data_IF_624707260066
#
_entry.id   IF_624707260066
#
_cell.length_a   1.000
_cell.length_b   1.000
_cell.length_c   1.000
_cell.angle_alpha   90.00
_cell.angle_beta   90.00
_cell.angle_gamma   90.00
#
_symmetry.space_group_name_H-M   'P 1'
#
loop_
_entity.id
_entity.type
_entity.pdbx_description
1 polymer ?
#
# COMPACT_ATOMS: atom_id res chain seq x y z
N UNK A 1 33.20 -7.69 14.86
CA UNK A 1 33.04 -7.67 13.75
C UNK A 1 33.01 -8.05 12.23
N UNK A 2 33.21 -9.43 12.33
CA UNK A 2 33.15 -10.55 11.44
C UNK A 2 32.02 -10.90 11.06
N UNK A 3 31.31 -10.95 12.09
CA UNK A 3 29.90 -11.33 12.16
C UNK A 3 28.76 -9.99 11.16
N UNK A 4 28.76 -8.87 11.47
CA UNK A 4 28.56 -7.68 10.76
C UNK A 4 28.41 -7.30 9.27
N UNK A 5 30.34 -7.58 8.99
CA UNK A 5 30.59 -8.27 7.19
C UNK A 5 30.23 -9.13 6.74
N UNK A 6 30.01 -10.57 7.52
CA UNK A 6 29.55 -11.38 7.04
C UNK A 6 27.98 -11.27 6.85
N UNK A 7 27.14 -11.03 7.37
CA UNK A 7 25.59 -10.65 7.16
C UNK A 7 26.10 -9.56 6.32
N UNK A 8 26.38 -8.66 6.01
CA UNK A 8 26.43 -7.10 5.33
C UNK A 8 26.70 -8.19 3.56
N UNK A 9 27.71 -8.69 3.90
CA UNK A 9 28.30 -9.57 2.54
C UNK A 9 27.34 -10.53 1.80
N UNK A 10 26.24 -11.11 2.98
CA UNK A 10 25.58 -11.98 2.57
C UNK A 10 24.27 -11.68 1.94
N UNK A 11 23.71 -10.11 2.74
CA UNK A 11 22.60 -9.27 1.83
C UNK A 11 23.43 -8.62 0.79
N UNK A 12 24.46 -8.13 0.13
CA UNK A 12 24.95 -7.77 -1.12
C UNK A 12 24.32 -8.63 -1.90
N UNK A 13 24.82 -10.19 -1.29
CA UNK A 13 24.67 -11.35 -2.42
C UNK A 13 23.16 -11.77 -3.07
N UNK A 14 22.36 -11.33 -1.70
CA UNK A 14 21.01 -11.37 -1.74
C UNK A 14 20.24 -10.62 -3.18
N UNK A 15 20.82 -9.06 -2.56
CA UNK A 15 20.18 -7.92 -3.85
C UNK A 15 21.05 -8.33 -5.05
N UNK A 16 21.89 -8.69 -5.52
CA UNK A 16 22.63 -9.17 -6.81
C UNK A 16 21.57 -10.22 -7.66
N UNK A 17 21.52 -11.47 -6.38
CA UNK A 17 20.30 -12.43 -7.72
C UNK A 17 19.15 -11.74 -7.31
N UNK A 18 18.55 -10.72 -6.59
CA UNK A 18 17.18 -10.09 -7.02
C UNK A 18 17.09 -9.19 -8.20
N UNK A 19 18.50 -8.41 -8.64
CA UNK A 19 18.61 -8.26 -9.70
C UNK A 19 18.23 -8.74 -10.70
N UNK A 20 19.01 -9.58 -10.84
CA UNK A 20 19.12 -10.82 -11.90
C UNK A 20 17.81 -11.49 -12.35
N UNK A 21 17.17 -11.95 -11.49
CA UNK A 21 15.92 -12.43 -10.99
C UNK A 21 14.83 -11.10 -12.01
N UNK A 22 14.81 -10.08 -11.24
CA UNK A 22 13.86 -9.16 -11.65
C UNK A 22 14.21 -8.70 -12.98
N UNK A 23 15.55 -8.71 -14.19
CA UNK A 23 15.77 -9.51 -15.50
C UNK A 23 15.35 -10.16 -15.88
N UNK A 24 15.18 -11.41 -15.30
CA UNK A 24 14.92 -12.92 -16.15
C UNK A 24 12.76 -12.45 -15.87
N UNK A 25 12.40 -12.30 -15.05
CA UNK A 25 10.98 -11.87 -15.25
C UNK A 25 11.03 -10.90 -16.70
N UNK A 26 11.57 -9.70 -16.59
CA UNK A 26 11.48 -8.74 -17.94
C UNK A 26 11.78 -9.55 -19.05
N UNK A 27 12.55 -10.82 -19.42
CA UNK A 27 13.21 -11.13 -20.61
C UNK A 27 12.14 -11.63 -20.69
N UNK A 28 11.47 -12.74 -19.86
CA UNK A 28 10.44 -13.72 -19.63
C UNK A 28 8.73 -13.05 -20.62
N UNK A 29 8.69 -11.64 -20.35
CA UNK A 29 7.59 -10.99 -20.77
C UNK A 29 7.74 -10.41 -21.79
N UNK A 30 9.50 -9.91 -22.40
CA UNK A 30 9.64 -9.35 -23.63
C UNK A 30 9.77 -10.10 -24.82
N UNK A 31 9.43 -11.73 -24.48
CA UNK A 31 9.33 -12.65 -26.23
C UNK A 31 7.85 -12.19 -26.77
N UNK A 32 8.30 -11.70 -28.35
CA UNK A 32 7.79 -10.75 -28.81
C UNK A 32 6.18 -11.81 -29.29
N UNK A 33 5.01 -11.25 -30.01
CA UNK A 33 3.92 -11.78 -30.31
C UNK A 33 3.69 -13.04 -29.42
N UNK A 34 3.09 -13.32 -28.39
CA UNK A 34 2.61 -13.93 -27.74
C UNK A 34 1.28 -14.55 -28.30
N UNK A 35 1.20 -15.83 -28.52
CA UNK A 35 -0.45 -16.20 -29.17
C UNK A 35 -1.10 -16.40 -27.78
N UNK A 36 -2.40 -16.15 -27.94
CA UNK A 36 -3.97 -15.81 -27.11
C UNK A 36 -3.17 -17.21 -25.94
N UNK A 37 -2.76 -17.75 -26.14
CA UNK A 37 -2.84 -19.16 -25.11
C UNK A 37 -1.41 -18.90 -24.17
N UNK A 38 -0.90 -18.41 -24.36
CA UNK A 38 0.25 -17.65 -23.42
C UNK A 38 -0.07 -15.97 -22.42
N UNK A 39 -1.15 -15.52 -22.99
CA UNK A 39 -1.30 -14.05 -22.18
C UNK A 39 -1.77 -14.56 -20.82
N UNK A 40 -2.03 -15.09 -19.82
CA UNK A 40 -2.18 -15.67 -18.81
C UNK A 40 -1.11 -16.01 -18.04
N UNK A 41 -0.12 -16.90 -18.50
CA UNK A 41 1.33 -17.59 -18.13
C UNK A 41 1.91 -15.71 -18.31
N UNK A 42 2.28 -15.23 -19.07
CA UNK A 42 2.88 -13.74 -19.12
C UNK A 42 2.56 -12.90 -17.77
N UNK A 43 1.02 -12.85 -17.92
CA UNK A 43 0.40 -11.87 -16.88
C UNK A 43 0.86 -12.61 -15.41
N UNK A 44 0.54 -13.87 -15.06
CA UNK A 44 1.13 -14.44 -13.98
C UNK A 44 2.64 -14.22 -13.55
N UNK A 45 3.68 -14.43 -14.60
CA UNK A 45 4.78 -14.09 -14.50
C UNK A 45 4.66 -12.58 -13.60
N UNK A 46 4.36 -11.57 -14.83
CA UNK A 46 4.39 -10.22 -14.36
C UNK A 46 4.09 -9.54 -13.08
N UNK A 47 3.20 -10.56 -12.54
CA UNK A 47 2.62 -10.14 -11.12
C UNK A 47 3.86 -10.92 -10.16
N UNK A 48 3.92 -12.05 -10.95
CA UNK A 48 5.27 -12.90 -9.69
C UNK A 48 6.38 -12.13 -9.64
N UNK A 49 6.99 -10.93 -10.80
CA UNK A 49 7.63 -9.92 -10.84
C UNK A 49 7.24 -8.63 -9.80
N UNK A 50 5.85 -8.29 -9.61
CA UNK A 50 5.61 -6.99 -9.02
C UNK A 50 5.26 -7.46 -7.20
N UNK A 51 5.11 -8.83 -7.23
CA UNK A 51 4.96 -9.56 -6.23
C UNK A 51 6.84 -9.74 -5.48
N UNK A 52 7.99 -10.00 -6.33
CA UNK A 52 8.95 -9.95 -5.78
C UNK A 52 9.63 -8.64 -5.17
N UNK A 53 9.30 -7.83 -6.38
CA UNK A 53 9.78 -6.22 -6.06
C UNK A 53 8.91 -5.78 -4.92
N UNK A 54 7.89 -6.36 -4.59
CA UNK A 54 6.95 -5.62 -3.23
C UNK A 54 7.79 -6.07 -1.84
N UNK A 55 8.08 -7.49 -1.94
CA UNK A 55 8.97 -7.96 -0.86
C UNK A 55 10.22 -7.78 -0.62
N UNK A 56 10.93 -7.61 -2.01
CA UNK A 56 12.14 -6.75 -1.68
C UNK A 56 12.32 -5.17 -1.47
N UNK A 57 11.24 -4.40 -1.48
CA UNK A 57 11.41 -3.59 -0.76
C UNK A 57 10.54 -3.19 0.76
N UNK A 58 9.44 -4.08 1.45
CA UNK A 58 9.19 -4.54 2.15
C UNK A 58 10.48 -4.98 3.43
N UNK A 59 11.01 -5.76 2.78
CA UNK A 59 12.30 -5.96 3.60
C UNK A 59 13.67 -5.19 2.95
N UNK A 60 13.60 -4.48 2.63
CA UNK A 60 14.65 -3.30 2.56
C UNK A 60 16.10 -3.61 1.88
N UNK A 61 16.05 -4.83 0.79
CA UNK A 61 16.94 -4.72 -0.42
C UNK A 61 17.11 -3.57 -1.42
N UNK A 62 15.81 -2.93 -1.52
CA UNK A 62 15.88 -2.02 -2.61
C UNK A 62 14.81 -0.98 -2.06
N UNK A 63 14.82 0.59 -3.34
CA UNK A 63 13.83 1.45 -2.72
C UNK A 63 13.03 1.26 -3.91
N UNK A 64 11.46 2.30 -3.80
CA UNK A 64 10.94 2.50 -4.59
C UNK A 64 11.41 2.69 -6.34
N UNK A 65 12.41 2.72 -6.20
CA UNK A 65 13.34 2.68 -7.48
C UNK A 65 13.78 1.59 -8.45
N UNK A 66 13.80 0.76 -7.21
CA UNK A 66 14.27 -0.55 -8.01
C UNK A 66 15.79 -0.18 -7.58
N UNK A 67 16.50 0.68 -6.91
CA UNK A 67 17.98 0.89 -6.37
C UNK A 67 18.20 -0.31 -5.01
N UNK A 68 19.32 -0.94 -5.26
CA UNK A 68 19.66 -1.72 -4.19
C UNK A 68 19.88 -1.02 -2.81
N UNK A 69 19.12 -1.91 -1.67
CA UNK A 69 19.93 -1.24 -0.25
C UNK A 69 20.35 -2.16 0.45
N UNK A 70 21.26 -1.97 1.54
CA UNK A 70 22.02 -2.83 2.27
C UNK A 70 21.44 -3.17 3.35
N UNK A 71 19.68 -3.40 2.97
CA UNK A 71 19.13 -3.53 4.51
C UNK A 71 18.30 -4.83 4.19
N UNK A 72 18.30 -5.70 5.59
CA UNK A 72 17.49 -6.88 5.71
C UNK A 72 16.46 -6.44 6.69
N UNK A 73 14.98 -6.44 6.86
CA UNK A 73 14.08 -6.05 7.44
C UNK A 73 13.19 -6.88 7.72
N UNK A 74 13.17 -8.10 7.66
CA UNK A 74 12.66 -9.29 8.26
C UNK A 74 12.23 -9.20 9.80
N UNK A 75 11.32 -10.33 10.15
CA UNK A 75 11.27 -10.24 12.22
C UNK A 75 12.67 -11.04 12.44
N UNK A 76 13.13 -11.84 11.84
CA UNK A 76 13.90 -12.58 12.72
C UNK A 76 15.75 -12.35 11.56
N UNK A 77 16.35 -11.41 11.38
CA UNK A 77 17.30 -11.15 10.71
C UNK A 77 18.38 -11.89 11.31
N UNK A 78 19.07 -12.97 10.95
CA UNK A 78 20.23 -13.96 11.31
C UNK A 78 21.17 -14.08 9.77
N UNK A 79 22.13 -14.29 9.82
CA UNK A 79 23.18 -14.68 8.68
C UNK A 79 22.39 -16.02 7.78
N UNK A 80 22.20 -17.03 8.79
CA UNK A 80 21.42 -18.42 8.01
C UNK A 80 20.18 -17.51 7.41
N UNK A 81 19.34 -16.81 7.63
CA UNK A 81 18.43 -16.36 6.85
C UNK A 81 18.61 -15.48 5.88
N UNK A 82 19.92 -14.43 5.73
CA UNK A 82 20.20 -14.06 4.37
C UNK A 82 20.01 -14.90 3.75
N UNK A 83 21.36 -16.05 3.82
CA UNK A 83 21.67 -17.12 3.64
C UNK A 83 20.44 -18.02 2.23
N UNK A 84 20.05 -18.55 3.18
CA UNK A 84 18.50 -19.37 2.63
C UNK A 84 17.50 -18.49 1.79
N UNK A 85 18.12 -16.76 2.20
CA UNK A 85 16.99 -16.50 1.37
C UNK A 85 17.75 -15.96 0.08
N UNK A 86 18.86 -16.10 0.02
CA UNK A 86 19.87 -15.79 -1.28
C UNK A 86 19.31 -17.21 -2.32
N UNK A 87 19.74 -18.17 -1.54
CA UNK A 87 19.80 -19.65 -2.08
C UNK A 87 18.16 -19.78 -2.77
N UNK A 88 17.24 -19.36 -2.03
CA UNK A 88 16.01 -19.55 -2.65
C UNK A 88 15.53 -18.61 -3.52
N UNK A 89 15.93 -17.13 -3.80
CA UNK A 89 16.20 -16.42 -4.77
C UNK A 89 16.91 -16.92 -6.27
N UNK A 90 17.86 -17.51 -5.54
CA UNK A 90 19.03 -18.23 -6.79
C UNK A 90 18.00 -18.96 -7.46
N UNK A 91 17.50 -19.87 -6.72
CA UNK A 91 16.60 -21.25 -7.06
C UNK A 91 15.25 -20.66 -8.56
N UNK A 92 15.01 -19.45 -7.99
CA UNK A 92 14.04 -19.00 -8.62
C UNK A 92 14.40 -18.41 -10.12
N UNK A 93 15.65 -17.79 -9.96
CA UNK A 93 16.60 -17.18 -10.69
C UNK A 93 16.54 -18.71 -12.22
N UNK A 94 17.19 -19.64 -11.71
CA UNK A 94 17.67 -20.67 -12.12
C UNK A 94 16.05 -21.36 -13.48
N UNK A 95 15.45 -21.10 -12.29
CA UNK A 95 13.65 -22.08 -13.07
C UNK A 95 13.29 -20.63 -14.23
N UNK A 96 13.40 -19.32 -13.54
CA UNK A 96 13.08 -18.44 -14.41
C UNK A 96 13.92 -18.46 -15.93
N UNK A 97 15.45 -18.66 -15.55
CA UNK A 97 16.42 -18.14 -16.85
C UNK A 97 16.45 -19.61 -17.78
N UNK A 98 16.13 -21.38 -17.22
CA UNK A 98 15.18 -21.88 -18.07
C UNK A 98 14.53 -21.77 -19.18
N UNK A 99 13.44 -21.15 -18.23
CA UNK A 99 12.19 -20.86 -19.27
C UNK A 99 12.46 -20.13 -19.83
N UNK A 100 13.44 -18.84 -19.83
CA UNK A 100 13.89 -17.99 -20.64
C UNK A 100 14.75 -18.67 -21.81
N UNK A 101 14.87 -19.77 -21.59
CA UNK A 101 15.73 -20.25 -22.93
C UNK A 101 14.99 -21.23 -23.66
N UNK A 102 14.42 -21.97 -22.56
CA UNK A 102 13.16 -22.53 -23.61
C UNK A 102 12.18 -21.74 -24.40
N UNK A 103 11.82 -20.79 -24.03
CA UNK A 103 11.60 -19.49 -25.19
C UNK A 103 12.53 -18.64 -26.07
N UNK A 104 13.40 -18.94 -26.07
CA UNK A 104 14.53 -18.43 -27.07
C UNK A 104 14.96 -19.07 -28.08
N UNK A 105 14.47 -20.34 -27.44
CA UNK A 105 15.44 -22.02 -28.51
C UNK A 105 14.27 -22.21 -29.30
N UNK A 106 13.32 -21.41 -29.69
CA UNK A 106 12.51 -22.20 -30.79
C UNK A 106 12.18 -20.57 -31.44
N UNK A 107 12.42 -20.93 -32.61
CA UNK A 107 12.49 -20.55 -33.99
C UNK A 107 11.14 -20.13 -34.70
N UNK A 108 10.55 -18.92 -34.63
CA UNK A 108 9.32 -18.68 -35.25
C UNK A 108 8.37 -18.83 -37.08
N UNK A 109 8.58 -20.41 -37.03
CA UNK A 109 7.95 -20.48 -38.54
C UNK A 109 6.68 -20.25 -38.55
N UNK A 110 7.06 -19.45 -40.22
CA UNK A 110 5.76 -18.95 -40.65
C UNK A 110 4.63 -20.09 -41.21
N UNK A 111 3.41 -20.33 -40.14
CA UNK A 111 2.15 -21.00 -40.73
C UNK A 111 1.07 -20.02 -41.18
N UNK A 112 0.96 -20.54 -42.69
CA UNK A 112 -0.21 -19.55 -43.60
C UNK A 112 -1.66 -19.67 -42.02
N UNK A 113 -2.32 -18.60 -42.37
CA UNK A 113 -3.99 -18.80 -41.26
C UNK A 113 -4.62 -19.91 -42.49
N UNK A 114 -5.17 -21.07 -41.93
CA UNK A 114 -6.27 -21.63 -41.97
C UNK A 114 -6.95 -21.19 -41.43
N UNK A 115 -8.37 -20.15 -41.86
CA UNK A 115 -9.44 -19.46 -41.73
C UNK A 115 -10.59 -20.60 -41.45
N UNK A 116 -10.45 -21.16 -40.29
CA UNK A 116 -11.77 -22.19 -39.54
C UNK A 116 -13.17 -21.36 -38.83
N UNK A 117 -13.91 -20.88 -39.13
CA UNK A 117 -15.02 -20.36 -38.61
C UNK A 117 -15.46 -21.22 -37.53
N UNK A 118 -15.87 -20.87 -36.18
CA UNK A 118 -16.47 -21.84 -34.77
C UNK A 118 -16.78 -20.86 -34.11
N UNK A 119 -18.09 -20.56 -34.41
CA UNK A 119 -19.20 -20.76 -33.14
C UNK A 119 -18.69 -19.20 -31.70
N UNK A 120 -19.84 -19.11 -31.35
CA UNK A 120 -20.24 -18.20 -30.39
C UNK A 120 -19.87 -17.73 -29.35
N UNK A 121 -18.87 -18.97 -29.23
CA UNK A 121 -18.14 -19.29 -27.85
C UNK A 121 -17.14 -18.65 -28.25
N UNK A 122 -16.29 -18.22 -29.14
CA UNK A 122 -14.89 -17.60 -29.35
C UNK A 122 -15.23 -16.06 -28.95
N UNK A 123 -16.54 -15.17 -28.38
CA UNK A 123 -16.69 -13.78 -28.67
C UNK A 123 -16.33 -13.59 -27.26
N UNK A 124 -16.93 -14.76 -25.94
CA UNK A 124 -16.58 -14.45 -24.99
C UNK A 124 -15.36 -14.90 -24.14
N UNK A 125 -14.31 -15.22 -25.16
CA UNK A 125 -13.02 -16.10 -24.86
C UNK A 125 -12.55 -14.60 -25.31
N UNK A 126 -12.86 -14.19 -26.65
CA UNK A 126 -11.86 -13.39 -26.88
C UNK A 126 -11.89 -11.57 -26.33
N UNK A 127 -13.34 -11.95 -25.40
CA UNK A 127 -13.36 -10.62 -24.96
C UNK A 127 -12.59 -10.52 -23.62
N UNK A 128 -12.43 -11.83 -22.95
CA UNK A 128 -11.58 -12.46 -21.64
C UNK A 128 -9.67 -11.61 -22.08
N UNK A 129 -9.52 -12.87 -23.26
CA UNK A 129 -8.06 -12.35 -23.85
C UNK A 129 -7.99 -11.05 -23.76
N UNK A 130 -8.99 -10.46 -24.38
CA UNK A 130 -9.21 -8.32 -24.86
C UNK A 130 -8.52 -7.95 -23.28
N UNK A 131 -9.15 -8.44 -22.20
CA UNK A 131 -9.64 -7.47 -21.01
C UNK A 131 -7.87 -8.46 -20.17
N UNK A 132 -7.39 -9.07 -20.31
CA UNK A 132 -5.90 -9.99 -20.28
C UNK A 132 -5.23 -8.78 -20.70
N UNK A 133 -4.88 -9.21 -21.77
CA UNK A 133 -4.23 -8.11 -22.76
C UNK A 133 -3.73 -7.20 -22.66
N UNK A 134 -5.01 -6.27 -21.84
CA UNK A 134 -5.55 -4.82 -21.45
C UNK A 134 -4.65 -4.56 -20.00
N UNK A 135 -4.86 -5.51 -19.37
CA UNK A 135 -4.10 -5.46 -17.92
C UNK A 135 -2.62 -5.49 -18.01
N UNK A 136 -2.33 -6.88 -18.65
CA UNK A 136 -0.49 -7.00 -19.05
C UNK A 136 0.00 -5.98 -19.70
N UNK A 137 -0.53 -5.21 -20.13
CA UNK A 137 -0.16 -3.76 -20.99
C UNK A 137 0.11 -2.70 -20.19
N UNK A 138 -0.96 -2.48 -19.13
CA UNK A 138 -1.03 -1.91 -18.65
C UNK A 138 0.11 -2.42 -17.03
N UNK A 139 0.29 -3.07 -16.34
CA UNK A 139 1.35 -3.95 -15.89
C UNK A 139 2.52 -3.60 -16.56
N UNK A 140 3.15 -3.82 -17.61
CA UNK A 140 4.57 -3.96 -18.63
C UNK A 140 4.29 -1.90 -19.37
N UNK A 141 3.51 -1.28 -18.81
CA UNK A 141 3.92 0.08 -19.39
C UNK A 141 5.14 0.91 -18.15
N UNK A 142 5.93 0.02 -17.54
CA UNK A 142 7.30 0.92 -17.33
C UNK A 142 8.00 1.11 -18.19
N UNK A 143 7.62 2.51 -18.92
CA UNK A 143 8.67 3.68 -20.07
C UNK A 143 7.95 3.17 -21.39
N UNK A 144 7.14 4.22 -22.40
CA UNK A 144 7.32 3.95 -23.86
C UNK A 144 9.26 4.42 -23.75
N UNK A 145 9.74 3.21 -24.82
CA UNK A 145 10.86 3.66 -25.40
C UNK A 145 9.95 5.05 -26.83
N UNK A 146 10.36 6.34 -26.52
CA UNK A 146 10.81 7.37 -27.55
C UNK A 146 11.28 6.65 -28.70
N UNK A 147 10.71 5.61 -29.59
CA UNK A 147 11.15 5.09 -30.69
C UNK A 147 10.37 5.77 -31.69
N UNK A 148 11.38 6.49 -32.65
CA UNK A 148 10.88 7.09 -33.70
C UNK A 148 10.10 5.99 -34.88
N UNK A 149 8.83 6.68 -35.07
CA UNK A 149 7.84 6.09 -36.53
C UNK A 149 8.96 4.88 -37.43
N UNK A 150 7.84 3.67 -36.35
CA UNK A 150 8.20 2.91 -37.31
C UNK A 150 7.00 1.99 -38.21
N UNK A 151 6.66 2.49 -38.86
CA UNK A 151 6.63 1.85 -40.32
C UNK A 151 4.69 0.42 -39.86
N UNK A 152 4.19 1.49 -40.90
CA UNK A 152 2.92 0.84 -40.63
C UNK A 152 2.43 -0.36 -41.27
N UNK A 153 3.75 -1.10 -41.78
CA UNK A 153 3.68 -2.38 -42.42
C UNK A 153 3.94 -3.83 -42.39
N UNK A 154 4.40 -3.78 -41.05
CA UNK A 154 4.51 -5.12 -40.40
C UNK A 154 3.19 -5.90 -40.25
N UNK A 155 3.17 -7.31 -41.39
CA UNK A 155 2.42 -7.93 -41.59
C UNK A 155 2.19 -8.59 -40.31
N UNK A 156 1.18 -8.63 -39.60
CA UNK A 156 0.75 -9.57 -38.30
C UNK A 156 1.00 -10.98 -38.61
N UNK A 157 2.33 -11.93 -38.25
CA UNK A 157 2.76 -12.85 -38.10
C UNK A 157 2.27 -13.91 -37.35
N UNK A 158 0.95 -14.09 -37.42
CA UNK A 158 0.60 -15.23 -36.12
C UNK A 158 1.39 -16.45 -36.54
N UNK A 159 2.50 -16.88 -35.25
CA UNK A 159 3.37 -17.98 -35.38
C UNK A 159 1.95 -19.22 -34.48
N UNK A 160 2.04 -20.38 -35.16
CA UNK A 160 1.11 -21.33 -34.62
C UNK A 160 2.18 -21.74 -33.16
N UNK A 161 1.94 -21.72 -32.28
CA UNK A 161 3.10 -22.45 -31.26
C UNK A 161 2.02 -23.69 -30.80
N UNK A 162 2.00 -24.63 -31.51
CA UNK A 162 1.60 -26.13 -31.62
C UNK A 162 2.57 -27.54 -30.48
N UNK A 163 3.84 -26.46 -30.20
CA UNK A 163 5.00 -27.51 -29.22
C UNK A 163 5.75 -26.99 -28.46
N UNK A 164 5.03 -25.59 -27.94
CA UNK A 164 5.17 -24.82 -26.44
C UNK A 164 5.53 -26.06 -25.46
N UNK A 165 6.38 -26.46 -24.80
CA UNK A 165 5.80 -27.31 -23.24
C UNK A 165 5.29 -26.39 -22.22
N UNK A 166 4.61 -26.02 -23.04
CA UNK A 166 3.18 -25.09 -22.28
C UNK A 166 3.02 -25.65 -20.61
N UNK A 167 2.78 -27.27 -20.54
CA UNK A 167 2.80 -27.81 -19.64
C UNK A 167 3.87 -27.39 -18.22
N UNK A 168 5.40 -27.26 -19.41
CA UNK A 168 6.41 -27.02 -18.74
C UNK A 168 6.68 -25.73 -17.82
N UNK A 169 6.35 -24.64 -18.82
CA UNK A 169 6.25 -23.29 -18.34
C UNK A 169 5.32 -22.86 -17.44
N UNK A 170 4.22 -23.64 -17.14
CA UNK A 170 2.81 -23.93 -16.38
C UNK A 170 3.82 -24.08 -15.41
N UNK A 171 4.41 -25.28 -15.12
CA UNK A 171 5.07 -26.36 -13.48
C UNK A 171 6.36 -25.12 -12.88
N UNK A 172 7.04 -24.63 -14.06
CA UNK A 172 7.94 -23.98 -13.97
C UNK A 172 7.53 -22.30 -13.02
N UNK A 173 6.75 -21.83 -13.90
CA UNK A 173 5.65 -20.52 -12.85
C UNK A 173 4.90 -20.90 -11.25
N UNK A 174 4.16 -22.43 -11.69
CA UNK A 174 3.59 -22.79 -10.50
C UNK A 174 5.12 -23.33 -8.90
N UNK A 175 6.10 -23.78 -9.42
CA UNK A 175 7.80 -23.67 -8.44
C UNK A 175 7.99 -22.53 -8.22
N UNK A 176 7.86 -21.60 -9.41
CA UNK A 176 8.46 -20.18 -8.55
C UNK A 176 7.59 -19.93 -7.79
N UNK A 177 5.91 -19.77 -8.13
CA UNK A 177 5.15 -19.09 -7.17
C UNK A 177 4.98 -19.71 -5.37
N UNK A 178 5.47 -21.35 -5.72
CA UNK A 178 5.45 -21.62 -4.19
C UNK A 178 7.00 -21.36 -3.93
N UNK A 179 8.35 -21.15 -4.11
CA UNK A 179 9.33 -20.61 -3.69
C UNK A 179 9.07 -19.24 -3.18
N UNK A 180 8.15 -18.52 -4.43
CA UNK A 180 7.88 -16.75 -3.46
C UNK A 180 7.33 -16.88 -2.43
N UNK A 181 6.01 -17.50 -2.20
CA UNK A 181 5.38 -17.86 -1.25
C UNK A 181 6.02 -18.10 0.04
N UNK A 182 6.92 -19.20 -0.29
CA UNK A 182 7.96 -19.48 0.77
C UNK A 182 8.77 -18.62 1.35
N UNK A 183 8.83 -17.53 0.43
CA UNK A 183 9.71 -16.20 0.49
C UNK A 183 9.20 -15.67 1.86
N UNK A 184 7.95 -14.98 1.45
CA UNK A 184 6.63 -14.23 2.35
C UNK A 184 6.69 -14.72 3.63
N UNK A 185 6.87 -16.28 4.22
CA UNK A 185 6.39 -16.67 4.97
C UNK A 185 7.60 -17.14 5.54
N UNK A 186 8.95 -17.79 5.18
CA UNK A 186 10.15 -17.97 5.92
C UNK A 186 11.28 -16.65 6.58
N UNK A 187 10.67 -15.64 5.35
CA UNK A 187 11.58 -14.02 5.66
C UNK A 187 10.22 -13.14 4.90
N UNK A 188 9.38 -13.22 6.80
CA UNK A 188 8.55 -12.42 7.01
C UNK A 188 8.90 -10.87 6.99
N UNK A 189 8.64 -9.99 6.14
CA UNK A 189 8.86 -8.48 6.50
C UNK A 189 8.77 -7.71 7.72
N UNK A 190 9.40 -7.23 8.23
CA UNK A 190 9.13 -6.49 9.65
C UNK A 190 7.73 -6.23 9.75
N UNK A 191 7.38 -5.46 8.70
CA UNK A 191 5.91 -4.92 7.89
C UNK A 191 5.32 -5.32 7.18
N UNK A 192 4.86 -6.48 7.20
CA UNK A 192 3.71 -7.28 6.16
C UNK A 192 3.01 -5.99 5.20
N UNK A 193 2.50 -4.60 6.30
CA UNK A 193 1.57 -3.79 5.93
C UNK A 193 2.06 -3.00 4.39
N UNK A 194 3.61 -2.68 4.56
CA UNK A 194 4.05 -2.17 3.56
C UNK A 194 4.05 -2.68 2.62
N UNK A 195 4.52 -4.18 2.69
CA UNK A 195 4.63 -5.08 0.74
C UNK A 195 2.86 -4.68 0.36
N UNK A 196 2.08 -5.01 0.74
CA UNK A 196 0.73 -5.15 0.36
C UNK A 196 0.32 -3.55 0.04
N UNK A 197 1.16 -2.37 0.53
CA UNK A 197 0.97 -1.04 0.36
C UNK A 197 1.75 -0.58 -0.88
N UNK A 198 3.36 -0.80 -0.70
CA UNK A 198 3.86 -0.87 -1.89
C UNK A 198 3.20 -1.59 -3.02
N UNK A 199 2.67 -2.80 -2.98
CA UNK A 199 2.23 -3.89 -4.21
C UNK A 199 0.74 -2.90 -4.61
N UNK A 200 0.00 -2.43 -3.44
CA UNK A 200 -1.40 -1.72 -3.87
C UNK A 200 -1.26 -0.61 -5.13
N UNK A 201 0.12 0.69 -4.18
CA UNK A 201 0.35 1.73 -5.09
C UNK A 201 0.98 1.41 -6.53
N UNK A 202 1.81 0.29 -6.82
CA UNK A 202 2.33 -0.13 -7.99
C UNK A 202 1.49 -0.21 -8.63
N UNK A 203 0.44 -0.95 -8.63
CA UNK A 203 -0.89 -1.08 -9.88
C UNK A 203 -1.42 0.15 -9.70
N UNK A 204 -2.00 0.93 -8.44
CA UNK A 204 -2.63 2.25 -8.66
C UNK A 204 -1.81 2.76 -9.50
N UNK A 205 -0.83 3.20 -9.75
CA UNK A 205 0.24 4.12 -10.29
C UNK A 205 0.00 3.86 -11.78
N UNK A 206 -0.58 2.87 -12.18
CA UNK A 206 -0.24 1.92 -13.51
C UNK A 206 -1.93 2.33 -13.91
N UNK A 207 -3.01 2.64 -13.33
CA UNK A 207 -4.39 3.12 -13.53
C UNK A 207 -5.53 1.76 -13.47
N UNK A 208 -4.91 0.64 -12.75
CA UNK A 208 -5.00 -0.74 -12.70
C UNK A 208 -6.49 -0.36 -11.78
N UNK A 209 -7.90 -0.22 -12.04
CA UNK A 209 -9.06 -0.43 -11.66
C UNK A 209 -9.95 -1.40 -10.84
N UNK A 210 -11.08 -1.52 -10.31
CA UNK A 210 -11.66 -2.54 -9.82
C UNK A 210 -11.60 -3.26 -10.60
N UNK A 211 -12.30 -3.37 -11.74
CA UNK A 211 -12.49 -4.14 -12.96
C UNK A 211 -11.60 -5.26 -13.20
N UNK A 212 -10.23 -4.00 -13.68
CA UNK A 212 -8.50 -5.18 -13.90
C UNK A 212 -8.03 -5.81 -12.49
N UNK A 213 -8.77 -5.42 -11.48
CA UNK A 213 -8.48 -5.89 -9.92
C UNK A 213 -9.10 -7.31 -9.84
N UNK A 214 -10.37 -7.44 -10.35
CA UNK A 214 -10.85 -8.36 -10.54
C UNK A 214 -10.44 -9.51 -11.77
N UNK A 215 -10.19 -9.06 -12.52
CA UNK A 215 -9.31 -9.89 -13.47
C UNK A 215 -8.07 -10.65 -12.81
N UNK A 216 -6.81 -9.69 -11.92
CA UNK A 216 -5.85 -9.86 -11.36
C UNK A 216 -6.49 -11.26 -10.06
N UNK A 217 -7.38 -10.74 -9.36
CA UNK A 217 -7.61 -12.43 -8.68
C UNK A 217 -7.81 -13.61 -9.04
N UNK A 218 -8.11 -13.70 -10.57
CA UNK A 218 -8.64 -14.79 -10.92
C UNK A 218 -7.42 -15.55 -11.64
N UNK A 219 -6.28 -14.83 -11.62
CA UNK A 219 -4.98 -15.22 -12.95
C UNK A 219 -4.29 -15.24 -11.58
N UNK A 220 -3.84 -14.37 -10.90
CA UNK A 220 -2.69 -14.21 -9.28
C UNK A 220 -2.41 -15.40 -9.11
N UNK A 221 -1.82 -16.14 -8.90
CA UNK A 221 -1.27 -17.28 -8.32
C UNK A 221 -0.54 -17.82 -6.86
N UNK A 222 -0.13 -16.38 -6.76
CA UNK A 222 0.99 -16.00 -5.37
C UNK A 222 -0.16 -15.45 -4.47
N UNK A 223 0.02 -16.07 -3.04
CA UNK A 223 -0.60 -15.20 -1.78
C UNK A 223 -0.78 -13.73 -1.40
N UNK A 224 0.24 -12.95 -2.04
CA UNK A 224 -0.24 -11.79 -1.78
C UNK A 224 -0.40 -10.78 -3.21
N UNK A 225 -0.64 -11.53 -4.33
CA UNK A 225 -0.98 -10.57 -5.24
C UNK A 225 -2.86 -10.90 -5.23
N UNK A 226 -2.72 -12.20 -4.87
CA UNK A 226 -4.10 -12.72 -4.30
C UNK A 226 -5.26 -11.53 -3.51
N UNK A 227 -4.06 -11.37 -2.24
CA UNK A 227 -4.52 -10.23 -1.10
C UNK A 227 -4.77 -9.28 -1.10
N UNK A 228 -3.90 -8.91 -2.09
CA UNK A 228 -3.91 -7.35 -2.78
C UNK A 228 -5.41 -7.52 -4.14
N UNK A 229 -5.30 -8.17 -4.48
CA UNK A 229 -6.49 -8.21 -5.43
C UNK A 229 -8.00 -8.43 -4.27
N UNK A 230 -8.33 -9.28 -3.81
CA UNK A 230 -9.13 -9.32 -2.88
C UNK A 230 -9.64 -8.25 -2.06
N UNK A 231 -8.30 -7.38 -1.43
CA UNK A 231 -8.51 -6.29 -1.00
C UNK A 231 -9.62 -5.01 -1.90
N UNK A 232 -8.89 -4.81 -2.66
CA UNK A 232 -9.37 -3.93 -3.58
C UNK A 232 -10.33 -3.97 -4.33
N UNK A 233 -10.98 -5.68 -4.54
CA UNK A 233 -12.66 -6.21 -5.08
C UNK A 233 -13.31 -5.99 -4.15
N UNK A 234 -13.18 -6.55 -2.92
CA UNK A 234 -14.02 -6.59 -1.64
C UNK A 234 -13.96 -5.06 -0.62
N UNK A 235 -13.43 -4.14 -1.41
CA UNK A 235 -13.75 -2.82 -0.38
C UNK A 235 -13.86 -2.51 0.37
N UNK A 236 -13.51 -1.76 1.56
CA UNK A 236 -13.73 -1.91 2.97
C UNK A 236 -14.30 -2.18 4.23
N UNK A 237 -12.99 -3.20 4.89
CA UNK A 237 -13.28 -3.36 6.21
C UNK A 237 -11.90 -2.63 6.94
N UNK A 238 -10.96 -2.30 5.84
CA UNK A 238 -9.77 -1.78 6.82
C UNK A 238 -8.73 -0.95 5.49
N UNK A 239 -9.70 -0.13 4.50
CA UNK A 239 -9.23 0.69 3.52
C UNK A 239 -8.88 1.33 4.72
N UNK A 240 -7.20 1.76 4.38
CA UNK A 240 -6.41 3.01 5.00
C UNK A 240 -7.28 4.49 4.35
N UNK A 241 -8.00 4.61 4.06
CA UNK A 241 -9.24 5.80 4.20
C UNK A 241 -8.70 6.80 5.30
N UNK A 242 -7.60 6.68 6.11
CA UNK A 242 -7.33 7.09 7.24
C UNK A 242 -6.14 8.48 7.21
N UNK A 243 -6.41 9.66 8.03
CA UNK A 243 -5.60 10.75 7.51
C UNK A 243 -3.89 10.03 8.03
N UNK A 244 -2.80 9.98 7.31
CA UNK A 244 -1.55 9.92 7.59
C UNK A 244 -0.49 11.05 8.26
N UNK A 245 -0.13 10.11 9.65
CA UNK A 245 0.11 11.46 10.59
C UNK A 245 1.94 10.83 10.76
N UNK A 246 3.05 11.33 10.70
CA UNK A 246 4.51 10.83 11.41
C UNK A 246 4.29 11.17 12.76
N UNK A 247 4.13 12.12 13.25
CA UNK A 247 4.18 12.46 14.91
C UNK A 247 2.71 13.45 15.38
N UNK A 248 2.35 12.96 16.18
CA UNK A 248 1.21 13.92 17.09
C UNK A 248 1.53 14.16 18.53
N UNK A 249 1.78 15.08 19.05
CA UNK A 249 2.35 15.59 19.62
C UNK A 249 1.11 16.61 20.46
N UNK A 250 0.09 16.18 21.23
CA UNK A 250 -0.90 16.91 22.58
C UNK A 250 -0.36 17.23 23.73
N UNK A 251 -0.32 18.37 24.15
CA UNK A 251 0.43 18.88 25.34
C UNK A 251 -0.94 19.09 26.44
N UNK A 252 -0.60 19.71 27.62
CA UNK A 252 -1.58 19.49 28.96
C UNK A 252 -3.23 19.46 28.79
N UNK A 253 -3.75 20.60 27.53
CA UNK A 253 -5.57 20.21 27.52
C UNK A 253 -5.57 20.05 26.07
N UNK A 254 -4.86 19.48 24.98
CA UNK A 254 -5.24 19.68 23.86
C UNK A 254 -5.89 18.27 23.57
N UNK A 255 -6.63 18.52 22.88
CA UNK A 255 -7.72 17.32 22.26
C UNK A 255 -7.61 17.90 20.48
N UNK A 256 -7.78 16.28 19.89
CA UNK A 256 -7.76 15.84 19.10
C UNK A 256 -9.05 14.83 18.57
N UNK A 257 -9.88 15.39 17.49
CA UNK A 257 -10.70 14.59 16.77
C UNK A 257 -10.66 14.25 15.62
N UNK A 258 -10.43 12.82 15.19
CA UNK A 258 -10.81 12.28 13.73
C UNK A 258 -11.86 11.66 13.32
N UNK A 259 -11.92 12.07 12.61
CA UNK A 259 -13.48 11.25 11.83
C UNK A 259 -14.35 12.23 11.35
N UNK A 260 -15.15 11.98 10.17
CA UNK A 260 -16.22 12.80 9.73
C UNK A 260 -17.47 13.22 10.85
N UNK A 261 -17.80 14.65 10.80
CA UNK A 261 -18.87 15.24 11.91
C UNK A 261 -20.21 14.84 10.76
N UNK A 262 -21.18 14.50 11.21
CA UNK A 262 -22.71 14.87 10.74
C UNK A 262 -23.44 15.13 11.48
N UNK A 263 -24.19 16.11 11.47
CA UNK A 263 -24.80 16.70 12.42
C UNK A 263 -26.17 16.51 12.02
N UNK A 264 -27.07 16.34 13.46
CA UNK A 264 -28.18 15.42 13.59
C UNK A 264 -29.41 16.62 12.56
N UNK A 265 -30.00 15.70 11.97
CA UNK A 265 -30.48 15.74 10.68
C UNK A 265 -30.17 16.19 8.76
N UNK A 266 -28.86 16.14 9.10
CA UNK A 266 -28.28 15.27 7.56
C UNK A 266 -28.49 13.76 7.00
N UNK A 267 -29.71 14.09 6.09
CA UNK A 267 -29.93 12.70 5.61
C UNK A 267 -29.32 12.23 4.00
N UNK A 268 -28.75 10.90 4.37
CA UNK A 268 -27.71 10.86 2.75
C UNK A 268 -29.05 10.31 2.05
N UNK A 269 -28.77 10.41 0.79
CA UNK A 269 -29.46 9.73 -0.35
C UNK A 269 -28.75 8.77 -0.33
N UNK A 270 -29.18 7.66 -0.39
CA UNK A 270 -29.03 6.05 -0.33
C UNK A 270 -27.81 6.06 -1.38
N UNK A 271 -27.10 5.15 -0.61
CA UNK A 271 -25.76 4.37 -1.70
C UNK A 271 -24.31 5.57 -1.78
N UNK A 272 -24.47 6.54 -1.38
CA UNK A 272 -23.76 7.77 -1.50
C UNK A 272 -22.71 6.98 -0.39
N UNK A 273 -21.68 6.19 -0.54
CA UNK A 273 -20.22 6.55 0.25
C UNK A 273 -19.64 7.95 0.70
N UNK A 274 -20.14 8.05 1.57
CA UNK A 274 -19.35 9.55 2.57
C UNK A 274 -17.79 9.99 1.97
N UNK A 275 -17.42 10.82 0.73
CA UNK A 275 -16.63 11.15 0.31
C UNK A 275 -15.22 10.86 1.33
N UNK A 276 -14.22 9.98 1.09
CA UNK A 276 -13.13 10.20 2.69
C UNK A 276 -12.14 11.38 2.60
N UNK A 277 -11.71 12.25 3.22
CA UNK A 277 -10.90 12.71 3.29
C UNK A 277 -9.18 12.16 3.45
N UNK A 278 -8.16 12.42 2.39
CA UNK A 278 -6.91 11.96 2.49
C UNK A 278 -6.39 12.69 3.01
N UNK A 279 -6.19 13.40 4.31
CA UNK A 279 -5.52 14.36 5.08
C UNK A 279 -4.17 13.73 5.03
N UNK A 280 -3.29 14.42 4.43
CA UNK A 280 -1.57 14.28 4.99
C UNK A 280 -0.97 15.18 5.70
N UNK A 281 -0.66 14.80 6.82
CA UNK A 281 0.14 15.96 8.04
C UNK A 281 1.45 15.36 8.39
N UNK A 282 3.09 16.03 8.00
CA UNK A 282 4.07 15.52 8.62
C UNK A 282 3.52 15.51 10.36
N UNK A 283 3.89 16.83 11.36
CA UNK A 283 3.21 16.75 12.43
C UNK A 283 2.27 18.11 12.58
N UNK A 284 1.73 16.65 13.89
CA UNK A 284 0.54 17.84 14.47
C UNK A 284 1.30 18.28 15.75
N UNK A 285 0.79 19.32 16.36
CA UNK A 285 1.15 19.60 17.63
C UNK A 285 0.40 20.77 18.40
N UNK A 286 -0.46 20.07 19.20
CA UNK A 286 -1.42 20.94 20.00
C UNK A 286 -0.75 21.00 21.41
N UNK A 287 -0.90 22.43 22.16
CA UNK A 287 -0.88 23.08 23.72
C UNK A 287 -1.71 23.32 23.63
N UNK A 288 -1.67 23.40 25.58
CA UNK A 288 -2.88 24.07 26.45
C UNK A 288 -4.37 23.81 25.68
N UNK A 289 -5.42 24.70 25.46
CA UNK A 289 -6.61 24.30 25.28
C UNK A 289 -7.07 24.38 23.42
N UNK A 290 -6.25 23.53 22.70
CA UNK A 290 -6.03 23.38 21.00
C UNK A 290 -6.53 22.59 21.00
N UNK A 291 -8.08 22.61 20.40
CA UNK A 291 -8.91 21.52 19.87
C UNK A 291 -8.03 21.54 18.25
N UNK A 292 -8.17 19.82 17.58
CA UNK A 292 -7.39 19.71 16.26
C UNK A 292 -8.58 18.81 15.60
N UNK A 293 -9.43 19.15 14.80
CA UNK A 293 -10.30 18.54 14.24
C UNK A 293 -9.85 18.53 12.47
N UNK A 294 -10.06 16.84 12.44
CA UNK A 294 -9.61 16.03 10.80
C UNK A 294 -10.41 15.01 10.56
N UNK A 295 -10.97 15.45 9.61
CA UNK A 295 -12.22 15.10 8.67
C UNK A 295 -13.14 15.72 8.14
N UNK A 296 -14.39 15.48 7.39
CA UNK A 296 -15.13 16.08 6.50
C UNK A 296 -16.35 16.68 7.30
N UNK A 297 -17.10 17.62 7.15
CA UNK A 297 -18.35 17.80 7.97
C UNK A 297 -19.39 18.06 6.67
N UNK A 298 -20.44 17.31 7.72
CA UNK A 298 -21.99 17.51 7.20
C UNK A 298 -22.99 18.23 7.49
N UNK A 299 -23.17 18.95 7.00
CA UNK A 299 -24.27 19.49 7.73
C UNK A 299 -24.36 20.41 9.14
N UNK A 300 -24.89 21.45 9.64
CA UNK A 300 -25.39 21.22 11.05
C UNK A 300 -23.61 22.77 10.78
N UNK A 301 -23.56 22.94 12.21
CA UNK A 301 -22.53 23.72 13.05
C UNK A 301 -21.16 23.05 13.29
N UNK A 302 -20.64 23.09 12.43
CA UNK A 302 -18.72 22.58 12.80
C UNK A 302 -18.45 22.75 14.55
N UNK A 303 -17.58 21.52 14.56
CA UNK A 303 -17.00 21.25 16.37
C UNK A 303 -16.57 22.25 16.51
N UNK A 304 -15.50 23.35 15.45
CA UNK A 304 -15.25 24.66 16.37
C UNK A 304 -16.33 25.43 16.82
N UNK A 305 -17.08 25.63 15.75
CA UNK A 305 -18.41 26.75 16.03
C UNK A 305 -19.05 26.15 17.08
N UNK A 306 -19.78 24.93 17.42
CA UNK A 306 -20.19 25.05 18.48
C UNK A 306 -19.44 25.00 20.09
N UNK A 307 -17.49 24.59 19.35
CA UNK A 307 -17.35 24.87 21.17
C UNK A 307 -16.62 26.36 20.72
N UNK A 308 -16.49 27.15 20.36
CA UNK A 308 -16.69 28.79 20.31
C UNK A 308 -17.78 29.10 21.24
N UNK A 309 -19.43 28.58 20.91
CA UNK A 309 -20.14 28.85 21.27
C UNK A 309 -20.51 28.90 22.80
N UNK A 310 -20.26 27.20 23.36
CA UNK A 310 -19.99 26.76 24.67
C UNK A 310 -19.11 27.94 25.29
N UNK A 311 -17.77 27.93 24.71
CA UNK A 311 -16.92 28.84 24.52
C UNK A 311 -17.71 30.64 25.82
N UNK A 312 -18.10 31.24 24.38
CA UNK A 312 -19.50 32.65 24.64
C UNK A 312 -19.82 32.31 25.97
N UNK A 313 -20.79 30.90 26.00
CA UNK A 313 -21.92 30.79 26.85
C UNK A 313 -21.43 30.88 28.41
N UNK A 314 -20.37 29.89 28.32
CA UNK A 314 -19.09 29.82 29.82
C UNK A 314 -18.97 31.21 30.29
N UNK A 315 -18.58 32.18 29.11
CA UNK A 315 -17.97 33.08 29.47
C UNK A 315 -19.10 34.16 29.95
N UNK A 316 -20.38 34.55 29.44
CA UNK A 316 -21.65 35.25 29.51
C UNK A 316 -22.34 34.42 31.12
N UNK A 317 -22.05 33.14 31.40
CA UNK A 317 -22.22 32.79 32.54
C UNK A 317 -21.57 33.30 33.49
N UNK A 318 -20.44 33.48 33.49
CA UNK A 318 -19.25 33.92 34.30
C UNK A 318 -18.72 35.48 34.95
N UNK A 319 -19.34 36.31 33.73
CA UNK A 319 -19.93 37.69 34.20
C UNK A 319 -21.31 38.00 34.74
N UNK A 320 -22.14 36.79 34.61
CA UNK A 320 -23.32 37.02 35.17
C UNK A 320 -23.12 36.39 37.28
N UNK A 321 -22.07 35.45 36.85
CA UNK A 321 -22.01 35.33 39.08
C UNK A 321 -21.25 36.54 39.48
N UNK A 322 -20.36 37.80 38.95
CA UNK A 322 -19.36 38.90 39.80
C UNK A 322 -20.24 39.66 39.90
N UNK A 323 -21.37 39.76 39.07
CA UNK A 323 -22.81 40.70 39.59
C UNK A 323 -23.86 40.50 40.74
N UNK A 324 -23.84 39.04 41.15
CA UNK A 324 -24.43 38.83 41.86
C UNK A 324 -23.93 38.41 43.44
N UNK A 325 -23.07 39.74 44.07
CA UNK A 325 -22.48 39.79 44.89
C UNK A 325 -23.17 41.04 45.37
N UNK A 326 -24.74 40.97 46.87
CA UNK A 326 -24.58 41.78 47.16
C UNK A 326 -23.73 42.99 47.94
N UNK A 327 -23.79 44.74 47.84
CA UNK A 327 -23.43 45.09 48.40
C UNK A 327 -22.91 45.57 49.98
N UNK A 328 -21.78 45.57 50.01
CA UNK A 328 -21.25 45.29 51.76
C UNK A 328 -21.73 46.60 51.91
N UNK A 329 -22.75 46.47 53.04
CA UNK A 329 -22.85 48.15 53.35
C UNK A 329 -22.49 48.24 54.40
N UNK A 330 -20.93 49.69 54.19
CA UNK A 330 -20.43 49.98 55.03
C UNK A 330 -21.06 50.09 56.30
N UNK A 331 -20.56 49.66 57.70
CA UNK A 331 -20.72 49.98 59.41
C UNK A 331 -19.55 50.27 60.16
N UNK A 332 -19.13 51.73 59.14
CA UNK A 332 -19.00 52.37 60.52
C UNK A 332 -19.54 52.86 61.50
N UNK A 333 -19.82 52.27 62.82
CA UNK A 333 -20.33 52.60 64.07
C UNK A 333 -19.83 51.70 64.98
N UNK A 334 -18.91 51.38 65.18
CA UNK A 334 -19.11 50.37 66.77
C UNK A 334 -17.52 50.22 67.12
N UNK A 335 -17.24 51.56 67.72
CA UNK A 335 -15.79 51.77 68.32
C UNK A 335 -15.57 50.91 70.02
N UNK A 336 -15.22 51.08 70.30
CA UNK A 336 -14.71 50.78 72.03
C UNK A 336 -14.66 49.39 72.61
N UNK A 337 -13.20 49.09 72.29
CA UNK A 337 -12.48 48.53 73.79
C UNK A 337 -11.42 47.36 72.93
N UNK A 338 -10.47 47.17 73.23
CA UNK A 338 -9.28 47.58 74.45
C UNK A 338 -9.45 46.74 75.87
N UNK A 339 -8.12 45.71 75.26
CA UNK A 339 -7.82 44.53 76.05
C UNK A 339 -6.45 43.52 75.25
N UNK A 340 -5.70 43.95 74.81
CA UNK A 340 -4.32 43.46 75.96
C UNK A 340 -4.50 41.56 76.39
N UNK A 341 -3.37 41.24 76.08
CA UNK A 341 -2.95 40.56 76.69
C UNK A 341 -2.56 39.49 76.07
N UNK A 342 -0.99 39.13 75.56
CA UNK A 342 0.46 38.58 75.45
C UNK A 342 0.27 37.09 75.73
N UNK A 343 0.93 36.41 75.22
CA UNK A 343 1.46 35.04 74.96
C UNK A 343 2.58 34.68 75.07
N UNK A 344 3.14 34.55 76.30
CA UNK A 344 4.38 34.51 77.00
C UNK A 344 4.39 33.55 78.17
N UNK A 345 5.09 32.52 77.69
CA UNK A 345 5.60 31.75 78.87
C UNK A 345 4.92 30.48 78.67
N UNK A 346 5.51 28.99 78.16
CA UNK A 346 6.24 27.75 79.02
C UNK A 346 7.25 26.99 78.70
N UNK A 347 8.04 27.32 79.42
CA UNK A 347 9.66 26.22 79.26
C UNK A 347 8.68 25.23 80.05
N UNK A 348 9.04 23.69 79.69
CA UNK A 348 10.11 22.85 80.37
C UNK A 348 10.75 22.05 79.83
#
# INVERSE_FOLDING_TARGET
>A
MAELAATALGIAGVASVLQNLLQCYKDFTRARDFPRSLITLMLQATLLDNSTRSWAEAVGLMDHTGAPLNKFLIERPTEKNAKLAARTLTHIEELMTDANETLNEYHFAEEPLALANVGSSLLKEEESDSKRRKVYHMLCRAKPRSGTRESSNMVRRRVSWSLLDREGLEKTLAEVTMLLDRLNTDFKPKSPETQMMVYQSSLQSLGIGKEEMQLIASVAADKVSQSVAALAVNGHATGTTGSTFERIVLGKQAAMHMGNFVAPGYALSGEELLPSSNNLFKIIEGNDQTLICIGNQYGGRSPMEMMHERMMAAMGASTNMNTAWPPLKSSHEAGLKIGMLEIESREF
#
